data_IF_487972543319
#
_entry.id   IF_487972543319
#
_cell.length_a   1.000
_cell.length_b   1.000
_cell.length_c   1.000
_cell.angle_alpha   90.00
_cell.angle_beta   90.00
_cell.angle_gamma   90.00
#
_symmetry.space_group_name_H-M   'P 1'
#
loop_
_entity.id
_entity.type
_entity.pdbx_description
1 polymer ?
#
# COMPACT_ATOMS: atom_id res chain seq x y z
N UNK A 1 -20.29 -7.92 -7.62
CA UNK A 1 -19.43 -7.69 -8.68
C UNK A 1 -18.61 -8.79 -9.64
N UNK A 2 -18.06 -8.40 -10.71
CA UNK A 2 -17.32 -9.48 -11.74
C UNK A 2 -16.03 -8.90 -11.82
N UNK A 3 -15.18 -9.73 -11.81
CA UNK A 3 -13.55 -9.10 -12.00
C UNK A 3 -12.90 -10.62 -12.06
N UNK A 4 -11.62 -10.39 -12.57
CA UNK A 4 -10.32 -11.44 -12.11
C UNK A 4 -9.31 -10.85 -11.37
N UNK A 5 -8.37 -11.43 -10.79
CA UNK A 5 -7.64 -11.17 -9.54
C UNK A 5 -6.49 -11.86 -10.07
N UNK A 6 -5.31 -11.13 -10.51
CA UNK A 6 -3.85 -11.76 -10.84
C UNK A 6 -2.87 -11.17 -9.64
N UNK A 7 -1.65 -11.74 -8.32
CA UNK A 7 -1.26 -11.66 -7.87
C UNK A 7 0.02 -12.42 -7.81
N UNK A 8 1.08 -11.87 -7.89
CA UNK A 8 2.79 -12.51 -8.27
C UNK A 8 3.26 -11.57 -6.94
N UNK A 9 3.90 -12.01 -5.93
CA UNK A 9 5.46 -11.83 -5.48
C UNK A 9 6.44 -12.48 -5.30
N UNK A 10 7.57 -11.80 -5.44
CA UNK A 10 8.62 -12.75 -5.85
C UNK A 10 10.14 -12.05 -4.83
N UNK A 11 11.25 -12.86 -4.52
CA UNK A 11 11.94 -12.25 -3.72
C UNK A 11 13.12 -11.60 -4.76
N UNK A 12 12.96 -12.08 -5.66
CA UNK A 12 14.42 -11.71 -6.64
C UNK A 12 15.85 -12.08 -6.10
N UNK A 13 16.45 -11.05 -5.97
CA UNK A 13 18.01 -11.04 -6.00
C UNK A 13 18.42 -10.67 -4.26
N UNK A 14 17.22 -10.27 -3.70
CA UNK A 14 17.15 -10.25 -2.65
C UNK A 14 17.51 -11.33 -1.49
N UNK A 15 18.35 -11.49 -0.71
CA UNK A 15 17.98 -12.44 1.45
C UNK A 15 16.72 -12.76 1.21
N UNK A 16 15.94 -12.05 1.31
CA UNK A 16 14.30 -12.48 1.54
C UNK A 16 13.55 -11.37 1.03
N UNK A 17 12.32 -11.67 0.67
CA UNK A 17 11.32 -10.97 0.37
C UNK A 17 9.99 -10.21 1.57
N UNK A 18 10.52 -9.08 1.78
CA UNK A 18 9.48 -8.28 2.41
C UNK A 18 8.78 -7.94 2.09
N UNK A 19 7.99 -7.68 0.61
CA UNK A 19 6.95 -7.95 -0.08
C UNK A 19 5.80 -8.61 0.41
N UNK A 20 4.34 -7.90 0.79
CA UNK A 20 3.46 -8.62 1.18
C UNK A 20 2.31 -8.12 -0.15
N UNK A 21 1.72 -9.01 -0.60
CA UNK A 21 0.00 -8.85 -1.52
C UNK A 21 -0.81 -9.49 -1.20
N UNK A 22 -1.82 -8.69 -0.94
CA UNK A 22 -3.24 -9.36 -0.75
C UNK A 22 -4.32 -9.15 -1.33
N UNK A 23 -5.50 -9.69 -1.47
CA UNK A 23 -6.57 -9.21 -1.75
C UNK A 23 -7.74 -9.55 -0.79
N UNK A 24 -9.16 -9.03 -0.86
CA UNK A 24 -10.55 -9.31 0.08
C UNK A 24 -11.10 -8.96 -0.66
N UNK A 25 -12.48 -9.71 -0.20
CA UNK A 25 -13.84 -9.07 -1.29
C UNK A 25 -15.06 -9.68 -0.40
N UNK A 26 -16.09 -8.76 -0.89
CA UNK A 26 -17.38 -9.36 -0.53
C UNK A 26 -18.26 -9.33 -1.55
N UNK A 27 -19.82 -9.11 -1.36
CA UNK A 27 -20.11 -9.28 -2.01
C UNK A 27 -20.17 -8.40 -3.40
N UNK A 28 -20.24 -7.26 -3.08
CA UNK A 28 -19.86 -5.73 -3.92
C UNK A 28 -18.71 -4.51 -3.82
N UNK A 29 -17.79 -5.04 -3.13
CA UNK A 29 -16.89 -4.64 -2.96
C UNK A 29 -15.36 -5.75 -2.98
N UNK A 30 -14.39 -4.99 -3.55
CA UNK A 30 -12.85 -5.71 -3.72
C UNK A 30 -11.64 -4.89 -2.88
N UNK A 31 -10.93 -5.37 -2.16
CA UNK A 31 -9.74 -4.76 -1.33
C UNK A 31 -8.90 -5.57 -2.58
N UNK A 32 -8.05 -4.20 -2.44
CA UNK A 32 -6.89 -4.95 -3.34
C UNK A 32 -5.66 -4.08 -1.75
N UNK A 33 -4.47 -5.00 -1.72
CA UNK A 33 -3.62 -4.15 -1.23
C UNK A 33 -1.94 -4.91 -1.24
N UNK A 34 -0.93 -3.92 -1.41
CA UNK A 34 0.60 -4.02 -2.04
C UNK A 34 1.09 -3.41 -0.50
N UNK A 35 2.08 -4.15 -0.04
CA UNK A 35 3.22 -3.47 1.10
C UNK A 35 4.42 -3.71 0.48
N UNK A 36 5.43 -3.09 0.46
CA UNK A 36 6.82 -3.55 0.41
C UNK A 36 7.51 -3.06 2.28
N UNK A 37 8.00 -4.01 2.79
CA UNK A 37 8.43 -3.98 3.69
C UNK A 37 9.80 -3.34 4.21
N UNK A 38 10.27 -2.64 4.53
CA UNK A 38 11.79 -2.08 4.93
C UNK A 38 12.06 -2.07 6.32
N UNK A 39 13.52 -2.08 6.55
CA UNK A 39 13.82 -2.27 8.30
C UNK A 39 15.48 -3.08 8.51
N UNK A 40 16.66 -1.82 8.78
CA UNK A 40 17.51 -2.42 8.68
C UNK A 40 17.92 -3.36 9.42
N UNK A 41 16.99 -4.22 10.23
CA UNK A 41 17.53 -5.88 11.22
C UNK A 41 16.30 -6.35 11.24
N UNK A 42 16.10 -6.58 9.72
CA UNK A 42 15.25 -8.30 9.59
C UNK A 42 13.86 -8.13 10.57
N UNK A 43 12.55 -6.89 9.77
CA UNK A 43 10.93 -7.39 10.29
C UNK A 43 10.86 -6.32 9.53
N UNK A 44 11.07 -5.77 8.37
CA UNK A 44 10.34 -5.19 7.25
C UNK A 44 9.32 -6.32 6.75
N UNK A 45 9.47 -7.45 6.37
CA UNK A 45 8.29 -7.92 6.14
C UNK A 45 7.22 -8.68 7.08
N UNK A 46 7.10 -8.10 8.37
CA UNK A 46 6.29 -8.31 9.72
C UNK A 46 5.38 -6.96 9.68
N UNK A 47 6.48 -5.89 9.32
CA UNK A 47 5.54 -4.57 9.12
C UNK A 47 4.54 -4.84 8.07
N UNK A 48 5.05 -5.30 6.74
CA UNK A 48 4.34 -5.28 5.40
C UNK A 48 2.94 -6.49 5.97
N UNK A 49 3.58 -7.44 6.65
CA UNK A 49 2.66 -8.62 7.17
C UNK A 49 1.45 -7.77 7.87
N UNK A 50 1.85 -7.01 9.03
CA UNK A 50 0.97 -5.82 9.48
C UNK A 50 -0.29 -5.53 9.16
N UNK A 51 -0.01 -4.52 8.13
CA UNK A 51 -0.05 -4.11 7.21
C UNK A 51 -1.24 -4.66 6.46
N UNK A 52 -1.07 -5.42 5.92
CA UNK A 52 -1.97 -6.38 4.81
C UNK A 52 -3.42 -7.43 5.81
N UNK A 53 -2.31 -7.36 6.97
CA UNK A 53 -3.46 -8.38 7.69
C UNK A 53 -4.79 -7.56 8.10
N UNK A 54 -4.30 -6.24 8.59
CA UNK A 54 -4.93 -5.43 9.39
C UNK A 54 -6.00 -4.89 8.35
N UNK A 55 -5.91 -4.51 6.79
CA UNK A 55 -7.00 -4.05 6.00
C UNK A 55 -7.42 -4.89 5.95
N UNK A 56 -7.69 -6.63 5.60
CA UNK A 56 -8.04 -7.52 5.10
C UNK A 56 -9.18 -8.01 6.05
N UNK A 57 -8.46 -7.79 7.22
CA UNK A 57 -9.10 -8.60 8.37
C UNK A 57 -10.46 -7.18 9.10
N UNK A 58 -10.41 -5.94 8.88
CA UNK A 58 -11.49 -5.16 8.77
C UNK A 58 -12.19 -4.73 7.92
N UNK A 59 -11.46 -4.97 6.62
CA UNK A 59 -12.70 -5.47 5.47
C UNK A 59 -13.67 -6.29 5.83
N UNK A 60 -12.78 -7.46 5.79
CA UNK A 60 -14.19 -8.76 5.80
C UNK A 60 -15.01 -8.83 7.25
N UNK A 61 -14.86 -7.50 8.01
CA UNK A 61 -15.54 -7.08 9.16
C UNK A 61 -16.93 -6.59 9.00
N UNK A 62 -16.25 -4.90 7.67
CA UNK A 62 -17.31 -3.63 7.61
C UNK A 62 -17.84 -3.94 6.32
N UNK A 63 -17.14 -4.81 5.37
CA UNK A 63 -17.52 -4.84 3.59
C UNK A 63 -18.73 -5.80 3.99
N UNK A 64 -20.12 -5.65 4.32
CA UNK A 64 -20.91 -6.43 4.12
C UNK A 64 -23.03 -6.24 3.92
N UNK A 65 -22.88 -6.12 2.57
CA UNK A 65 -22.61 -6.74 1.33
C UNK A 65 -21.11 -6.08 0.93
N UNK A 66 -21.38 -4.33 1.30
CA UNK A 66 -20.17 -3.41 0.95
C UNK A 66 -19.44 -2.18 2.38
N UNK A 67 -19.07 -1.49 2.05
CA UNK A 67 -18.37 -0.54 2.92
C UNK A 67 -19.63 0.53 3.04
N UNK A 68 -19.61 1.32 3.70
CA UNK A 68 -20.55 2.71 4.05
C UNK A 68 -19.81 3.59 3.05
N UNK A 69 -18.38 3.61 3.61
CA UNK A 69 -17.30 4.67 3.34
C UNK A 69 -16.20 4.24 3.06
N UNK A 70 -15.93 4.33 1.41
CA UNK A 70 -14.44 3.57 1.29
C UNK A 70 -13.30 4.55 1.75
N UNK A 71 -13.93 5.33 1.51
CA UNK A 71 -12.47 6.89 1.75
C UNK A 71 -12.26 6.43 3.62
N UNK A 72 -13.17 6.47 4.38
CA UNK A 72 -13.06 6.51 5.35
C UNK A 72 -12.25 5.13 6.02
N UNK A 73 -12.94 4.33 5.54
CA UNK A 73 -12.27 3.00 5.62
C UNK A 73 -11.01 2.66 5.51
N UNK A 74 -10.57 3.32 4.28
CA UNK A 74 -9.06 3.39 3.71
C UNK A 74 -8.49 4.03 4.62
N UNK A 75 -8.26 5.73 5.18
CA UNK A 75 -7.92 6.23 5.79
C UNK A 75 -7.52 5.28 7.44
N UNK A 76 -8.92 5.31 7.94
CA UNK A 76 -8.79 4.68 9.36
C UNK A 76 -7.62 3.17 9.21
N UNK A 77 -8.02 2.13 8.55
CA UNK A 77 -7.26 0.81 8.42
C UNK A 77 -5.96 1.36 8.22
N UNK A 78 -5.15 2.11 7.09
CA UNK A 78 -4.09 2.88 7.30
C UNK A 78 -3.82 3.20 8.50
N UNK A 79 -4.34 4.36 9.13
CA UNK A 79 -3.84 4.61 10.28
C UNK A 79 -3.70 3.68 11.58
N UNK A 80 -4.56 2.40 11.62
CA UNK A 80 -4.63 1.11 12.66
C UNK A 80 -3.57 0.43 12.52
N UNK A 81 -3.59 0.08 10.66
CA UNK A 81 -2.14 -0.73 10.83
C UNK A 81 -1.20 0.23 11.34
N UNK A 82 -0.31 1.19 11.10
CA UNK A 82 0.13 2.32 11.30
C UNK A 82 0.59 2.22 12.51
N UNK A 83 -0.67 1.82 13.69
CA UNK A 83 -0.48 2.01 15.18
C UNK A 83 -0.12 0.47 15.66
N UNK A 84 -1.05 -0.40 14.71
CA UNK A 84 -0.43 -2.02 15.08
C UNK A 84 1.07 -1.85 14.66
N UNK A 85 1.97 -1.71 13.60
CA UNK A 85 3.07 -1.69 13.99
C UNK A 85 3.91 -1.41 14.74
N UNK A 86 3.52 -0.18 15.23
CA UNK A 86 4.13 0.78 16.22
C UNK A 86 4.58 -0.61 17.49
N UNK A 87 3.39 -0.67 17.71
CA UNK A 87 2.72 -1.35 19.06
C UNK A 87 3.36 -3.07 19.02
N UNK A 88 3.77 -3.40 18.11
CA UNK A 88 4.73 -4.71 18.11
C UNK A 88 6.00 -4.46 18.06
N UNK A 89 6.31 -3.32 17.54
CA UNK A 89 7.72 -2.95 17.89
C UNK A 89 8.01 -2.84 19.05
N UNK A 90 7.25 -2.04 19.87
CA UNK A 90 7.57 -1.69 21.51
C UNK A 90 7.37 -3.12 22.40
N UNK A 91 6.59 -3.73 21.81
CA UNK A 91 5.93 -5.49 22.55
C UNK A 91 7.47 -6.17 21.86
N UNK A 92 8.11 -6.40 21.42
CA UNK A 92 8.85 -6.94 20.73
C UNK A 92 10.76 -6.44 21.07
N UNK A 93 10.03 -5.11 21.89
CA UNK A 93 11.76 -4.41 22.77
C UNK A 93 12.59 -4.06 21.53
N UNK A 94 12.13 -3.54 19.93
CA UNK A 94 12.97 -3.65 19.09
C UNK A 94 13.64 -2.36 18.97
N UNK A 95 14.97 -2.22 18.65
CA UNK A 95 15.56 -1.41 18.56
C UNK A 95 14.84 -0.40 17.42
N UNK A 96 14.64 -0.44 16.60
CA UNK A 96 14.08 0.07 15.42
C UNK A 96 12.70 -0.34 15.02
N UNK A 97 11.75 0.87 14.83
CA UNK A 97 10.42 0.52 14.24
C UNK A 97 10.50 -0.21 12.99
N UNK A 98 10.28 -1.37 12.23
CA UNK A 98 9.79 -1.94 11.54
C UNK A 98 9.11 -1.05 10.48
N UNK A 99 9.11 -0.82 9.18
CA UNK A 99 8.52 -0.16 8.08
C UNK A 99 7.82 -0.85 7.35
N UNK A 100 6.80 -0.08 6.60
CA UNK A 100 6.66 -0.91 5.09
C UNK A 100 5.35 0.82 4.22
N UNK A 101 5.91 0.29 3.24
CA UNK A 101 5.29 1.24 1.89
C UNK A 101 3.51 0.39 2.33
N UNK A 102 2.45 1.12 1.66
CA UNK A 102 1.45 0.72 1.77
C UNK A 102 0.94 1.58 0.60
N UNK A 103 -0.20 0.64 -0.54
CA UNK A 103 -1.11 0.93 -1.39
C UNK A 103 -2.18 -0.18 -1.38
N UNK A 104 -3.58 0.81 -1.12
CA UNK A 104 -4.50 -0.05 -1.03
C UNK A 104 -5.95 0.34 -2.11
N UNK A 105 -6.38 -0.52 -2.31
CA UNK A 105 -7.41 0.33 -3.41
C UNK A 105 -8.51 -0.65 -2.94
N UNK A 106 -10.01 0.02 -2.67
CA UNK A 106 -11.62 -0.34 -3.08
C UNK A 106 -12.08 -0.44 -4.15
N UNK A 107 -12.52 -1.49 -4.86
CA UNK A 107 -13.47 -1.18 -5.81
C UNK A 107 -14.82 -1.36 -5.54
N UNK A 108 -15.71 -0.70 -5.42
CA UNK A 108 -17.27 -0.47 -5.32
C UNK A 108 -17.99 -0.12 -6.08
N UNK A 109 -18.99 -0.19 -6.55
CA UNK A 109 -20.28 0.96 -7.46
C UNK A 109 -19.32 1.10 -8.48
N UNK A 110 -18.86 0.44 -8.97
CA UNK A 110 -18.05 1.15 -10.30
C UNK A 110 -17.26 1.92 -10.06
N UNK A 111 -16.19 2.49 -8.71
CA UNK A 111 -15.81 3.50 -8.42
C UNK A 111 -13.85 2.79 -7.54
N UNK A 112 -13.00 3.39 -8.64
CA UNK A 112 -12.27 2.76 -7.24
C UNK A 112 -11.18 3.98 -6.75
N UNK A 113 -11.44 2.82 -4.85
CA UNK A 113 -11.08 4.48 -4.30
C UNK A 113 -9.25 3.68 -3.74
N UNK A 114 -8.71 4.73 -2.98
CA UNK A 114 -7.46 4.51 -2.64
C UNK A 114 -6.67 5.15 -1.37
N UNK A 115 -5.74 4.56 -1.33
CA UNK A 115 -4.45 4.93 -0.30
C UNK A 115 -3.23 4.57 -0.06
N UNK A 116 -2.51 5.44 -0.50
CA UNK A 116 -1.09 4.93 -0.71
C UNK A 116 0.01 5.89 0.13
N UNK A 117 0.69 5.29 1.01
CA UNK A 117 1.78 5.79 1.49
C UNK A 117 3.34 4.79 1.12
N UNK A 118 4.14 5.76 0.96
CA UNK A 118 5.54 5.70 0.61
C UNK A 118 6.07 5.56 -0.93
N UNK A 119 6.22 4.52 -1.71
CA UNK A 119 6.86 4.62 -3.33
C UNK A 119 5.96 3.65 -3.75
N UNK A 120 5.60 2.80 -3.45
CA UNK A 120 4.50 1.60 -3.92
C UNK A 120 3.67 2.34 -4.99
N UNK A 121 3.36 1.58 -5.89
CA UNK A 121 2.46 2.53 -7.13
C UNK A 121 1.32 1.71 -7.38
N UNK A 122 0.03 2.45 -7.36
CA UNK A 122 -1.28 2.32 -7.81
C UNK A 122 -0.98 2.83 -9.96
N UNK A 123 -1.96 1.62 -10.63
CA UNK A 123 -2.17 2.10 -11.62
C UNK A 123 -3.42 1.95 -12.13
N UNK A 124 -4.20 3.02 -12.62
CA UNK A 124 -5.46 2.79 -12.98
C UNK A 124 -5.66 2.64 -14.95
N UNK A 125 -5.82 2.26 -15.28
CA UNK A 125 -5.80 1.85 -16.74
C UNK A 125 -7.35 1.80 -17.12
N UNK A 126 -8.18 2.50 -18.49
CA UNK A 126 -9.72 2.73 -19.25
C UNK A 126 -8.92 2.91 -20.72
N UNK A 127 -9.86 1.49 -21.45
CA UNK A 127 -9.36 1.52 -22.96
C UNK A 127 -8.10 1.70 -23.11
N UNK A 128 -7.29 1.36 -22.69
CA UNK A 128 -5.58 0.91 -23.07
C UNK A 128 -4.87 2.12 -22.68
N UNK A 129 -5.23 2.87 -22.11
CA UNK A 129 -5.12 4.63 -21.50
C UNK A 129 -4.86 4.78 -19.96
N UNK A 130 -3.84 5.37 -19.82
CA UNK A 130 -3.71 5.30 -18.09
C UNK A 130 -4.71 6.59 -17.90
N UNK A 131 -5.35 6.14 -16.53
CA UNK A 131 -6.28 7.07 -16.15
C UNK A 131 -5.53 8.16 -14.84
N UNK A 132 -5.26 7.19 -14.09
CA UNK A 132 -4.59 7.57 -12.67
C UNK A 132 -3.51 6.61 -11.73
N UNK A 133 -2.06 7.31 -11.54
CA UNK A 133 -1.23 6.62 -10.90
C UNK A 133 -1.06 7.49 -10.00
N UNK A 134 -0.40 6.81 -8.62
CA UNK A 134 -0.04 7.34 -7.68
C UNK A 134 1.51 8.40 -7.79
N UNK A 135 1.50 9.27 -6.56
CA UNK A 135 2.86 9.62 -7.07
C UNK A 135 3.61 9.41 -5.89
N UNK A 136 4.81 9.34 -5.91
CA UNK A 136 6.21 8.49 -5.12
C UNK A 136 6.33 9.33 -3.87
N UNK A 137 5.97 9.29 -2.57
CA UNK A 137 6.23 9.60 -1.20
C UNK A 137 8.18 10.24 -1.11
N UNK A 138 8.28 9.93 -2.11
CA UNK A 138 9.86 10.45 -1.84
C UNK A 138 10.57 11.70 -1.81
N UNK A 139 12.01 11.83 -1.79
CA UNK A 139 12.59 13.23 -1.48
C UNK A 139 12.79 13.81 -3.12
N UNK A 140 12.73 13.19 -3.60
CA UNK A 140 12.80 13.71 -5.22
C UNK A 140 11.67 14.01 -6.00
N UNK A 141 10.70 13.25 -5.15
CA UNK A 141 9.25 13.48 -5.88
C UNK A 141 8.59 14.72 -5.00
N UNK A 142 9.27 15.04 -3.88
CA UNK A 142 8.86 16.24 -3.52
C UNK A 142 9.67 17.80 -4.45
N UNK A 143 10.63 16.88 -4.50
CA UNK A 143 11.58 18.46 -5.30
C UNK A 143 10.90 18.61 -6.75
N UNK A 144 10.35 17.70 -7.32
CA UNK A 144 9.64 17.88 -8.67
C UNK A 144 8.14 18.59 -8.37
N UNK A 145 7.73 18.46 -6.93
CA UNK A 145 6.20 18.91 -7.05
C UNK A 145 6.44 20.14 -6.69
N UNK A 146 7.97 20.48 -6.13
CA UNK A 146 8.18 21.85 -5.63
C UNK A 146 8.74 22.80 -6.99
N UNK A 147 8.78 22.24 -7.72
CA UNK A 147 9.15 22.41 -9.27
C UNK A 147 10.70 23.03 -8.46
N UNK A 148 11.34 22.54 -8.29
CA UNK A 148 12.66 22.58 -7.74
C UNK A 148 13.88 22.00 -9.39
N UNK A 149 13.37 20.83 -9.03
CA UNK A 149 13.77 19.71 -10.30
C UNK A 149 12.70 19.74 -11.24
N UNK A 150 12.43 19.56 -12.43
CA UNK A 150 11.94 18.94 -13.61
C UNK A 150 11.86 17.07 -13.58
N UNK A 151 10.87 16.68 -14.21
CA UNK A 151 10.59 15.37 -14.30
C UNK A 151 11.58 14.54 -14.77
N UNK A 152 12.60 15.00 -16.25
CA UNK A 152 13.62 14.76 -16.25
C UNK A 152 14.70 14.31 -15.52
N UNK A 153 14.80 15.63 -14.57
CA UNK A 153 16.48 15.39 -14.13
C UNK A 153 15.81 14.49 -12.59
N UNK A 154 14.51 14.51 -12.65
CA UNK A 154 14.21 13.47 -11.16
C UNK A 154 14.73 11.91 -11.72
N UNK A 155 14.77 11.80 -13.06
CA UNK A 155 15.25 10.14 -13.52
C UNK A 155 16.45 9.82 -13.09
N UNK A 156 17.38 11.13 -13.22
CA UNK A 156 18.80 11.26 -12.87
C UNK A 156 19.51 11.39 -11.65
N UNK A 157 18.23 11.91 -10.60
CA UNK A 157 18.92 12.52 -9.52
C UNK A 157 19.73 11.35 -8.83
N UNK A 158 20.84 11.63 -7.70
CA UNK A 158 20.80 10.16 -7.32
C UNK A 158 20.86 10.01 -6.07
N UNK A 159 19.80 10.28 -5.41
CA UNK A 159 18.99 9.99 -4.18
C UNK A 159 17.91 9.56 -4.44
N UNK A 160 17.77 8.81 -5.62
CA UNK A 160 16.57 8.02 -6.00
C UNK A 160 16.37 6.84 -5.76
#
# INVERSE_FOLDING_TARGET
>A
MKFTIYQASRQGGRKNNQDRVAYSYSREALLMVVADGMGGHMHGEIAAQIAVQTLTDQFQKMAKPRLDDPMAFLADTTTQAHYAINDYAVDQDLLEIPHTTCVAAVVQDNMAYWAHVGDSRLYLFSDGSLIARTEDHTAVAQLVREGIISEEDAGHHPER
#
